data_IF_261695618619
#
_entry.id   IF_261695618619
#
_cell.length_a   1.000
_cell.length_b   1.000
_cell.length_c   1.000
_cell.angle_alpha   90.00
_cell.angle_beta   90.00
_cell.angle_gamma   90.00
#
_symmetry.space_group_name_H-M   'P 1'
#
loop_
_entity.id
_entity.type
_entity.pdbx_description
1 polymer ?
#
# COMPACT_ATOMS: atom_id res chain seq x y z
N UNK A 1 64.82 17.56 30.76
CA UNK A 1 66.17 18.36 29.86
C UNK A 1 66.04 18.58 28.96
N UNK A 2 66.16 19.85 28.66
CA UNK A 2 66.33 20.21 26.93
C UNK A 2 65.09 20.48 26.25
N UNK A 3 64.55 21.91 26.74
CA UNK A 3 63.73 22.97 25.59
C UNK A 3 64.99 23.46 24.43
N UNK A 4 64.09 23.75 23.30
CA UNK A 4 64.69 24.67 22.14
C UNK A 4 63.19 25.45 21.47
N UNK A 5 63.08 26.82 22.16
CA UNK A 5 62.76 27.57 21.18
C UNK A 5 63.10 28.17 20.11
N UNK A 6 62.08 28.60 19.16
CA UNK A 6 62.78 29.38 17.97
C UNK A 6 61.33 29.82 17.14
N UNK A 7 61.32 30.98 17.51
CA UNK A 7 61.29 32.71 16.83
C UNK A 7 59.80 32.43 15.59
N UNK A 8 59.25 33.54 16.24
CA UNK A 8 58.18 34.24 15.13
C UNK A 8 58.86 34.85 13.73
N UNK A 9 58.04 34.74 12.77
CA UNK A 9 58.40 36.05 11.62
C UNK A 9 56.47 36.29 11.31
N UNK A 10 56.90 37.45 11.66
CA UNK A 10 55.46 38.01 10.70
C UNK A 10 55.85 38.62 9.57
N UNK A 11 54.64 38.62 8.36
CA UNK A 11 55.14 39.12 7.49
C UNK A 11 53.16 39.43 7.36
N UNK A 12 52.43 40.67 7.12
CA UNK A 12 51.69 41.42 6.37
C UNK A 12 52.40 42.05 5.67
N UNK A 13 51.91 42.36 4.15
CA UNK A 13 50.01 42.58 3.79
C UNK A 13 49.90 42.46 2.31
N UNK A 14 49.26 41.92 1.42
CA UNK A 14 48.89 42.46 0.54
C UNK A 14 46.96 42.17 0.25
N UNK A 15 46.64 43.60 0.23
CA UNK A 15 44.82 43.57 0.01
C UNK A 15 44.93 43.31 -1.53
N UNK A 16 44.06 42.17 -1.91
CA UNK A 16 44.06 42.30 -3.70
C UNK A 16 42.35 42.16 -3.54
N UNK A 17 41.60 43.40 -4.26
CA UNK A 17 40.48 43.53 -4.55
C UNK A 17 39.97 42.68 -5.69
N UNK A 18 39.34 41.56 -5.79
CA UNK A 18 39.09 40.89 -6.71
C UNK A 18 37.41 40.76 -6.74
N UNK A 19 37.02 41.13 -7.75
CA UNK A 19 35.14 41.22 -8.21
C UNK A 19 34.31 39.84 -7.65
N UNK A 20 33.39 40.46 -6.77
CA UNK A 20 32.39 39.14 -6.32
C UNK A 20 31.36 39.46 -7.99
N UNK A 21 31.85 38.40 -8.75
CA UNK A 21 30.84 37.79 -9.81
C UNK A 21 29.67 37.36 -8.83
N UNK A 22 28.39 37.07 -9.71
CA UNK A 22 27.16 37.26 -9.22
C UNK A 22 27.19 35.15 -9.16
N UNK A 23 26.75 34.84 -7.61
CA UNK A 23 26.90 33.85 -7.65
C UNK A 23 25.60 33.23 -8.11
N UNK A 24 25.16 32.26 -9.16
CA UNK A 24 24.29 31.40 -9.42
C UNK A 24 23.65 30.87 -8.54
N UNK A 25 22.63 31.33 -7.69
CA UNK A 25 22.29 30.30 -7.01
C UNK A 25 21.11 29.51 -7.45
N UNK A 26 21.66 28.16 -7.44
CA UNK A 26 20.97 26.98 -8.11
C UNK A 26 19.63 26.47 -7.47
N UNK A 27 18.90 27.50 -8.08
CA UNK A 27 17.31 26.86 -7.70
C UNK A 27 17.23 25.19 -7.70
N UNK A 28 17.23 24.76 -6.64
CA UNK A 28 17.06 23.39 -6.66
C UNK A 28 15.28 23.73 -7.43
N UNK A 29 15.04 23.19 -8.57
CA UNK A 29 13.63 22.92 -8.73
C UNK A 29 13.18 21.40 -8.16
N UNK A 30 12.20 21.47 -7.24
CA UNK A 30 12.10 20.21 -6.67
C UNK A 30 11.15 19.94 -7.75
N UNK A 31 11.12 18.55 -7.94
CA UNK A 31 10.25 17.68 -9.15
C UNK A 31 9.21 18.29 -8.44
N UNK A 32 8.31 18.18 -9.36
CA UNK A 32 6.57 18.01 -8.94
C UNK A 32 6.08 16.95 -7.99
N UNK A 33 5.95 16.93 -7.10
CA UNK A 33 4.93 15.78 -5.80
C UNK A 33 4.10 15.09 -6.74
N UNK A 34 4.32 13.72 -7.39
CA UNK A 34 3.27 13.24 -8.06
C UNK A 34 2.04 13.43 -7.08
N UNK A 35 1.07 14.12 -7.70
CA UNK A 35 -0.21 13.79 -6.98
C UNK A 35 -0.51 12.76 -6.57
N UNK A 36 -0.87 12.45 -5.53
CA UNK A 36 -1.48 11.51 -4.58
C UNK A 36 -2.75 11.39 -4.63
N UNK A 37 -3.62 10.29 -4.40
CA UNK A 37 -4.93 9.92 -4.34
C UNK A 37 -5.56 9.25 -2.79
N UNK A 38 -6.62 9.56 -2.40
CA UNK A 38 -7.03 8.85 -1.50
C UNK A 38 -8.18 7.90 -1.50
N UNK A 39 -7.96 6.45 -1.35
CA UNK A 39 -8.88 5.93 -1.49
C UNK A 39 -9.25 4.89 0.19
N UNK A 40 -10.36 3.89 -0.40
CA UNK A 40 -10.53 3.43 0.81
C UNK A 40 -10.78 1.62 0.46
N UNK A 41 -10.96 0.81 1.33
CA UNK A 41 -11.01 -0.54 1.06
C UNK A 41 -12.22 -0.80 2.59
N UNK A 42 -13.11 -2.06 2.06
CA UNK A 42 -13.88 -2.75 3.22
C UNK A 42 -14.07 -4.21 2.32
N UNK A 43 -14.78 -5.23 3.69
CA UNK A 43 -14.72 -6.24 3.12
C UNK A 43 -16.21 -6.46 2.75
N UNK A 44 -17.15 -5.27 2.34
CA UNK A 44 -18.95 -5.40 2.46
C UNK A 44 -18.86 -4.16 1.59
N UNK A 45 -19.47 -4.22 0.18
CA UNK A 45 -19.65 -3.34 -0.58
C UNK A 45 -20.76 -2.01 -0.49
N UNK A 46 -20.32 -1.04 -0.27
CA UNK A 46 -21.01 -0.11 0.47
C UNK A 46 -22.43 0.44 0.18
N UNK A 47 -22.87 -0.59 -1.03
CA UNK A 47 -24.30 0.05 -1.63
C UNK A 47 -23.95 0.90 -2.59
N UNK A 48 -24.96 1.08 -3.76
CA UNK A 48 -25.06 1.90 -5.12
C UNK A 48 -25.71 3.33 -4.24
N UNK A 49 -26.20 3.57 -3.25
CA UNK A 49 -27.01 4.47 -2.82
C UNK A 49 -25.65 5.42 -2.21
N UNK A 50 -24.26 5.09 -1.99
CA UNK A 50 -23.50 5.45 -0.83
C UNK A 50 -22.27 6.16 -1.90
N UNK A 51 -22.32 4.94 -2.74
CA UNK A 51 -20.78 5.75 -4.45
C UNK A 51 -20.44 6.91 -4.40
N UNK A 52 -21.70 7.89 -4.79
CA UNK A 52 -21.87 9.37 -4.96
C UNK A 52 -21.28 9.86 -3.46
N UNK A 53 -21.49 10.11 -2.68
CA UNK A 53 -21.37 10.78 -1.38
C UNK A 53 -19.68 10.15 -0.75
N UNK A 54 -19.47 9.08 -1.22
CA UNK A 54 -17.87 8.35 -0.78
C UNK A 54 -17.06 9.07 -1.91
N UNK A 55 -17.34 9.13 -3.16
CA UNK A 55 -16.73 10.10 -4.14
C UNK A 55 -16.25 11.43 -4.18
N UNK A 56 -16.80 11.74 -3.25
CA UNK A 56 -16.40 13.39 -2.71
C UNK A 56 -15.35 13.27 -1.68
N UNK A 57 -15.13 12.36 -1.11
CA UNK A 57 -13.84 12.32 -0.53
C UNK A 57 -12.67 11.48 -0.94
N UNK A 58 -12.95 10.08 -1.88
CA UNK A 58 -12.44 9.04 -2.28
C UNK A 58 -12.32 9.12 -3.92
N UNK A 59 -11.13 8.91 -4.43
CA UNK A 59 -10.62 8.65 -5.58
C UNK A 59 -10.92 7.39 -6.38
N UNK A 60 -10.76 6.31 -5.19
CA UNK A 60 -10.90 4.72 -5.83
C UNK A 60 -11.26 4.01 -4.38
N UNK A 61 -11.74 2.51 -4.60
CA UNK A 61 -12.47 1.92 -3.69
C UNK A 61 -11.15 0.66 -3.72
N UNK A 62 -11.85 -0.45 -2.52
CA UNK A 62 -11.47 -1.43 -2.38
C UNK A 62 -11.91 -2.46 -3.39
N UNK A 63 -12.09 -3.45 -4.35
CA UNK A 63 -12.93 -4.74 -4.83
C UNK A 63 -12.10 -6.00 -4.81
N UNK A 64 -13.40 -7.01 -4.33
CA UNK A 64 -13.02 -7.94 -4.03
C UNK A 64 -13.34 -9.44 -4.93
N UNK A 65 -12.50 -10.21 -5.66
CA UNK A 65 -12.31 -10.75 -6.64
C UNK A 65 -13.27 -12.04 -5.79
N UNK A 66 -13.20 -12.57 -4.60
CA UNK A 66 -13.60 -13.66 -4.12
C UNK A 66 -13.84 -13.51 -2.59
N UNK A 67 -14.54 -14.11 -1.99
CA UNK A 67 -14.94 -14.15 -0.09
C UNK A 67 -13.40 -13.11 0.51
N UNK A 68 -14.12 -12.04 0.85
CA UNK A 68 -13.12 -11.37 1.62
C UNK A 68 -12.67 -11.84 2.76
N UNK A 69 -11.73 -11.94 4.02
CA UNK A 69 -11.84 -12.46 5.12
C UNK A 69 -12.54 -11.88 6.10
N UNK A 70 -12.88 -13.06 6.47
CA UNK A 70 -14.38 -13.41 7.78
C UNK A 70 -15.58 -12.85 7.55
N UNK A 71 -15.52 -12.76 5.77
CA UNK A 71 -16.96 -12.49 5.53
C UNK A 71 -17.63 -13.54 5.16
N UNK A 72 -19.40 -13.61 5.33
CA UNK A 72 -20.08 -15.01 4.22
C UNK A 72 -19.78 -15.43 2.49
N UNK A 73 -20.51 -14.08 2.35
CA UNK A 73 -20.06 -13.85 0.84
C UNK A 73 -19.53 -12.68 0.53
N UNK A 74 -18.74 -12.29 -0.95
CA UNK A 74 -18.77 -11.54 -1.75
C UNK A 74 -20.05 -10.66 -2.20
N UNK A 75 -20.26 -9.56 -1.44
CA UNK A 75 -20.97 -8.57 -1.81
C UNK A 75 -20.67 -7.86 -3.43
N UNK A 76 -19.26 -7.78 -3.60
CA UNK A 76 -18.57 -7.16 -4.59
C UNK A 76 -18.72 -7.41 -6.31
N UNK A 77 -19.47 -8.84 -5.98
CA UNK A 77 -19.44 -9.40 -7.58
C UNK A 77 -20.60 -8.53 -8.24
N UNK A 78 -20.30 -8.47 -8.91
CA UNK A 78 -20.95 -7.53 -10.57
C UNK A 78 -21.00 -6.46 -10.27
N UNK A 79 -20.51 -5.62 -9.07
CA UNK A 79 -20.78 -4.38 -8.94
C UNK A 79 -19.86 -3.37 -9.66
N UNK A 80 -18.83 -3.94 -10.51
CA UNK A 80 -17.47 -3.15 -10.85
C UNK A 80 -18.51 -1.78 -11.93
N UNK A 81 -19.25 -2.26 -12.82
CA UNK A 81 -19.93 -0.96 -13.64
C UNK A 81 -20.43 0.05 -12.83
N UNK A 82 -21.11 -0.04 -11.89
CA UNK A 82 -21.45 0.60 -10.53
C UNK A 82 -20.63 1.71 -9.75
N UNK A 83 -19.43 1.01 -10.00
CA UNK A 83 -18.25 1.77 -8.75
C UNK A 83 -17.64 2.71 -9.77
N UNK A 84 -17.32 2.23 -10.77
CA UNK A 84 -16.50 2.34 -12.52
C UNK A 84 -17.73 4.38 -12.89
N UNK A 85 -19.33 3.81 -12.50
CA UNK A 85 -20.02 4.84 -13.42
C UNK A 85 -19.99 5.65 -12.56
N UNK A 86 -19.94 5.57 -11.03
CA UNK A 86 -19.72 6.62 -9.84
C UNK A 86 -18.44 7.33 -9.85
N UNK A 87 -17.56 6.95 -10.76
CA UNK A 87 -16.33 7.61 -11.06
C UNK A 87 -15.21 7.33 -10.02
N UNK A 88 -15.51 6.14 -9.62
CA UNK A 88 -13.77 5.64 -8.51
C UNK A 88 -13.46 5.16 -9.30
N UNK A 89 -11.78 4.86 -9.32
CA UNK A 89 -11.33 3.88 -9.75
C UNK A 89 -10.94 2.51 -8.82
N UNK A 90 -9.93 1.77 -8.49
CA UNK A 90 -10.34 0.31 -8.45
C UNK A 90 -8.84 -0.20 -7.52
N UNK A 91 -8.98 -0.72 -6.25
CA UNK A 91 -7.88 -2.02 -5.80
C UNK A 91 -8.43 -2.77 -5.74
N UNK A 92 -7.82 -4.11 -6.83
CA UNK A 92 -8.71 -4.97 -6.75
C UNK A 92 -8.06 -6.23 -5.81
N UNK A 93 -8.34 -6.80 -5.28
CA UNK A 93 -8.37 -8.01 -4.62
C UNK A 93 -8.40 -9.29 -4.64
N UNK A 94 -7.73 -10.05 -4.00
CA UNK A 94 -7.76 -11.45 -4.07
C UNK A 94 -7.69 -11.81 -2.69
N UNK A 95 -8.21 -12.79 -1.82
CA UNK A 95 -8.13 -13.40 -0.66
C UNK A 95 -7.36 -14.78 -0.69
N UNK A 96 -6.09 -14.17 0.00
CA UNK A 96 -5.33 -15.32 -0.11
C UNK A 96 -5.54 -16.39 1.04
N UNK A 97 -4.16 -17.17 0.95
CA UNK A 97 -4.38 -18.65 1.89
C UNK A 97 -3.34 -17.99 3.39
N UNK A 98 -3.98 -18.48 4.34
CA UNK A 98 -3.48 -18.24 5.95
C UNK A 98 -2.08 -19.19 5.61
N UNK A 99 -0.75 -19.57 6.20
CA UNK A 99 0.19 -20.18 7.01
C UNK A 99 -0.43 -21.68 6.95
N UNK A 100 -1.52 -21.23 7.87
CA UNK A 100 -2.31 -22.66 8.51
C UNK A 100 -2.34 -23.56 7.72
N UNK A 101 -2.84 -23.21 6.27
CA UNK A 101 -4.16 -23.67 5.03
C UNK A 101 -2.93 -23.91 4.78
N UNK A 102 -1.77 -23.53 4.70
CA UNK A 102 -0.54 -24.08 3.18
C UNK A 102 -0.03 -25.48 3.95
N UNK A 103 0.30 -24.96 5.31
CA UNK A 103 0.85 -26.06 6.08
C UNK A 103 0.50 -27.60 5.56
N UNK A 104 -0.85 -27.78 5.48
CA UNK A 104 -2.42 -28.99 5.13
C UNK A 104 -1.60 -29.12 4.01
N UNK A 105 -0.80 -28.62 2.95
CA UNK A 105 -0.91 -28.97 1.83
C UNK A 105 0.50 -30.02 1.27
N UNK A 106 0.33 -30.76 0.67
CA UNK A 106 1.60 -31.30 0.05
C UNK A 106 2.30 -30.38 -1.33
N UNK A 107 1.71 -29.66 -1.35
CA UNK A 107 2.58 -28.24 -2.52
C UNK A 107 1.45 -27.20 -2.63
N UNK A 108 2.35 -26.50 -2.02
CA UNK A 108 2.11 -24.95 -1.88
C UNK A 108 2.01 -23.77 -3.28
N UNK A 109 2.63 -24.17 -4.12
CA UNK A 109 3.01 -24.03 -5.39
C UNK A 109 2.13 -24.44 -5.86
N UNK A 110 1.07 -25.54 -6.21
CA UNK A 110 0.30 -25.79 -7.00
C UNK A 110 -1.18 -25.55 -7.01
N UNK A 111 -0.89 -25.11 -5.08
CA UNK A 111 -2.10 -24.14 -4.57
C UNK A 111 -2.11 -23.03 -5.32
N UNK A 112 -1.30 -21.78 -5.23
CA UNK A 112 -0.76 -20.44 -5.63
C UNK A 112 -1.23 -20.30 -7.52
N UNK A 113 -0.66 -21.09 -7.85
CA UNK A 113 -1.31 -21.43 -9.30
C UNK A 113 -2.20 -21.59 -9.51
N UNK A 114 -3.14 -22.60 -8.96
CA UNK A 114 -4.72 -22.55 -9.19
C UNK A 114 -5.38 -21.40 -8.61
N UNK A 115 -5.19 -20.68 -7.36
CA UNK A 115 -5.96 -19.26 -6.75
C UNK A 115 -5.50 -18.22 -8.04
N UNK A 116 -4.14 -17.83 -8.66
CA UNK A 116 -3.95 -17.56 -9.71
C UNK A 116 -4.71 -17.18 -10.85
N UNK A 117 -4.74 -18.30 -11.41
CA UNK A 117 -6.06 -18.86 -12.39
C UNK A 117 -7.41 -18.76 -12.00
N UNK A 118 -8.00 -18.57 -10.73
CA UNK A 118 -9.15 -18.45 -10.24
C UNK A 118 -9.47 -16.92 -9.83
N UNK A 119 -8.46 -15.98 -9.62
CA UNK A 119 -7.84 -14.83 -9.68
C UNK A 119 -8.25 -13.79 -10.93
N UNK A 120 -7.36 -14.84 -12.16
CA UNK A 120 -7.91 -14.06 -13.27
C UNK A 120 -8.81 -14.53 -13.70
N UNK A 121 -9.45 -15.34 -13.62
CA UNK A 121 -10.91 -15.69 -14.41
C UNK A 121 -11.90 -14.68 -13.94
N UNK A 122 -11.76 -14.49 -12.64
CA UNK A 122 -12.61 -13.67 -11.96
C UNK A 122 -12.52 -12.53 -12.29
N UNK A 123 -11.26 -11.87 -12.32
CA UNK A 123 -11.01 -10.73 -13.13
C UNK A 123 -11.56 -10.41 -14.10
N UNK A 124 -11.74 -11.28 -15.02
CA UNK A 124 -12.37 -11.56 -16.75
C UNK A 124 -13.71 -11.14 -16.36
N UNK A 125 -14.03 -12.09 -15.59
CA UNK A 125 -15.70 -12.10 -15.78
C UNK A 125 -16.30 -10.76 -15.34
N UNK A 126 -15.59 -10.54 -14.41
CA UNK A 126 -16.37 -8.77 -14.20
C UNK A 126 -15.90 -7.81 -15.04
N UNK A 127 -14.66 -8.21 -15.93
CA UNK A 127 -14.39 -6.54 -17.32
C UNK A 127 -13.61 -6.35 -16.93
N UNK A 128 -12.89 -6.68 -15.69
CA UNK A 128 -11.23 -5.84 -15.85
C UNK A 128 -10.64 -5.95 -17.02
N UNK A 129 -10.08 -4.74 -17.63
CA UNK A 129 -8.80 -4.74 -18.28
C UNK A 129 -7.62 -5.47 -18.50
N UNK A 130 -7.12 -6.21 -19.15
CA UNK A 130 -5.60 -6.50 -19.78
C UNK A 130 -4.79 -5.30 -18.63
N UNK A 131 -3.90 -6.25 -18.14
CA UNK A 131 -2.73 -4.64 -17.78
C UNK A 131 -3.47 -4.79 -16.09
N UNK A 132 -4.61 -4.55 -15.70
CA UNK A 132 -4.60 -4.35 -14.28
C UNK A 132 -4.36 -5.18 -13.55
N UNK A 133 -3.96 -4.44 -12.52
CA UNK A 133 -3.11 -4.95 -11.07
C UNK A 133 -4.17 -6.01 -10.44
N UNK A 134 -3.86 -6.95 -10.01
CA UNK A 134 -4.67 -7.63 -9.30
C UNK A 134 -3.55 -7.84 -7.66
N UNK A 135 -4.40 -7.83 -6.03
CA UNK A 135 -3.26 -7.31 -5.57
C UNK A 135 -3.47 -9.26 -4.18
N UNK A 136 -2.56 -10.38 -4.79
CA UNK A 136 -3.19 -11.00 -3.35
C UNK A 136 -3.31 -10.54 -1.87
N UNK A 137 -3.73 -10.71 -1.42
CA UNK A 137 -4.52 -10.37 0.08
C UNK A 137 -3.13 -11.26 0.96
N UNK A 138 -2.24 -10.81 1.68
CA UNK A 138 -1.53 -11.49 2.24
C UNK A 138 -1.27 -11.19 3.95
N UNK A 139 -2.26 -11.22 4.55
CA UNK A 139 -2.66 -11.18 5.85
C UNK A 139 -1.80 -11.41 7.36
N UNK A 140 -1.01 -12.51 7.05
CA UNK A 140 -0.04 -12.40 8.07
C UNK A 140 1.63 -11.52 7.86
N UNK A 141 1.59 -11.04 9.11
CA UNK A 141 3.08 -10.42 9.15
C UNK A 141 4.80 -11.27 9.70
N UNK A 142 6.17 -10.37 8.86
CA UNK A 142 6.59 -11.58 9.69
C UNK A 142 7.54 -12.19 8.76
N UNK A 143 8.78 -12.85 8.78
CA UNK A 143 9.16 -13.59 7.57
C UNK A 143 8.60 -14.91 6.58
N UNK A 144 8.65 -14.50 5.66
CA UNK A 144 8.11 -15.43 4.74
C UNK A 144 8.11 -16.91 5.05
N UNK A 145 7.36 -17.96 5.86
CA UNK A 145 7.60 -19.36 5.46
C UNK A 145 7.53 -19.94 4.22
N UNK A 146 8.46 -21.23 3.92
CA UNK A 146 8.67 -21.85 2.80
C UNK A 146 7.85 -22.00 2.03
N UNK A 147 6.34 -22.18 2.67
CA UNK A 147 4.98 -22.86 1.72
C UNK A 147 4.40 -21.31 1.27
N UNK A 148 4.13 -20.47 2.12
CA UNK A 148 3.98 -18.92 1.82
C UNK A 148 4.64 -18.40 0.60
N UNK A 149 6.04 -18.63 0.93
CA UNK A 149 6.76 -17.97 -0.23
C UNK A 149 6.60 -18.81 -2.10
N UNK A 150 6.33 -20.36 -1.79
CA UNK A 150 6.13 -21.04 -2.81
C UNK A 150 5.03 -20.63 -3.49
N UNK A 151 3.84 -20.49 -2.47
CA UNK A 151 2.44 -19.90 -2.66
C UNK A 151 2.56 -18.80 -3.30
N UNK A 152 3.02 -18.08 -2.73
CA UNK A 152 2.66 -16.52 -3.54
C UNK A 152 4.03 -15.98 -4.65
N UNK A 153 4.72 -16.85 -4.79
CA UNK A 153 5.92 -16.96 -6.12
C UNK A 153 5.52 -17.46 -7.83
N UNK A 154 4.39 -18.82 -7.38
CA UNK A 154 3.55 -19.43 -8.30
C UNK A 154 2.08 -18.45 -8.58
N UNK A 155 1.59 -17.95 -7.34
CA UNK A 155 0.61 -16.76 -7.52
C UNK A 155 0.99 -15.98 -8.71
N UNK A 156 2.16 -15.02 -8.34
CA UNK A 156 2.83 -14.06 -8.87
C UNK A 156 2.95 -14.14 -10.42
N UNK A 157 3.48 -15.56 -10.82
CA UNK A 157 3.76 -16.20 -12.14
C UNK A 157 2.58 -15.94 -12.73
N UNK A 158 1.83 -16.87 -12.06
CA UNK A 158 0.51 -17.21 -12.99
C UNK A 158 -0.44 -16.20 -13.28
N UNK A 159 -0.66 -14.72 -12.55
CA UNK A 159 -1.56 -13.74 -12.44
C UNK A 159 -0.31 -13.28 -13.92
N UNK A 160 1.27 -12.61 -13.53
CA UNK A 160 1.80 -12.16 -15.05
C UNK A 160 1.92 -12.79 -15.99
N UNK A 161 1.58 -13.84 -16.08
CA UNK A 161 1.78 -14.50 -17.49
C UNK A 161 0.19 -14.64 -18.04
N UNK A 162 -0.56 -13.98 -17.55
CA UNK A 162 -1.44 -14.01 -18.17
C UNK A 162 -2.49 -12.93 -18.23
N UNK A 163 -1.83 -11.95 -18.82
CA UNK A 163 -2.27 -10.68 -19.58
C UNK A 163 -2.32 -9.65 -18.18
N UNK A 164 -2.29 -9.87 -16.83
CA UNK A 164 -2.78 -9.24 -15.81
C UNK A 164 -1.35 -9.01 -14.93
N UNK A 165 -1.09 -8.15 -14.00
CA UNK A 165 -0.31 -7.75 -13.16
C UNK A 165 -0.34 -7.87 -11.80
N UNK A 166 0.78 -8.90 -11.51
CA UNK A 166 0.23 -9.02 -9.63
C UNK A 166 1.28 -8.05 -8.79
N UNK A 167 0.25 -8.01 -7.82
CA UNK A 167 0.07 -7.05 -6.56
C UNK A 167 0.20 -7.71 -5.38
N UNK A 168 0.88 -7.43 -4.65
CA UNK A 168 0.65 -8.05 -3.19
C UNK A 168 0.35 -6.59 -2.25
N UNK A 169 -0.40 -7.39 -0.96
CA UNK A 169 -1.15 -6.76 0.12
C UNK A 169 -0.26 -7.13 1.09
N UNK A 170 0.71 -6.46 1.85
CA UNK A 170 1.12 -7.32 3.21
C UNK A 170 1.84 -6.13 4.05
N UNK A 171 1.86 -6.43 4.82
CA UNK A 171 2.48 -5.88 6.50
C UNK A 171 3.80 -4.79 6.05
N UNK A 172 3.74 -3.65 5.95
CA UNK A 172 4.78 -3.10 6.38
C UNK A 172 5.36 -2.60 8.02
N UNK A 173 4.79 -3.28 8.84
CA UNK A 173 5.02 -3.24 10.14
C UNK A 173 6.16 -4.08 10.62
N UNK A 174 7.09 -3.93 11.35
CA UNK A 174 8.39 -4.61 11.77
C UNK A 174 7.77 -5.56 12.90
N UNK A 175 7.82 -6.92 12.18
CA UNK A 175 7.65 -7.94 12.95
C UNK A 175 9.14 -8.57 14.17
N UNK A 176 8.47 -8.85 15.78
CA UNK A 176 9.78 -8.81 15.83
C UNK A 176 10.14 -10.47 15.52
N UNK A 177 11.40 -10.93 15.08
CA UNK A 177 11.65 -12.25 15.32
C UNK A 177 12.68 -12.69 16.56
N UNK A 178 12.79 -14.24 16.55
CA UNK A 178 13.61 -14.82 17.92
C UNK A 178 15.28 -14.38 17.76
N UNK A 179 16.07 -13.56 16.43
CA UNK A 179 16.77 -12.96 16.96
C UNK A 179 17.09 -11.62 17.18
N UNK A 180 16.47 -11.18 17.42
CA UNK A 180 15.97 -9.67 17.92
C UNK A 180 15.83 -8.59 17.06
N UNK A 181 16.51 -9.36 15.38
CA UNK A 181 16.22 -8.28 14.15
C UNK A 181 14.77 -8.57 13.69
N UNK A 182 13.82 -7.42 13.89
CA UNK A 182 12.40 -7.06 12.90
C UNK A 182 12.57 -7.54 11.83
N UNK A 183 11.42 -8.03 11.42
CA UNK A 183 11.58 -8.34 9.89
C UNK A 183 9.84 -7.51 9.45
N UNK A 184 9.95 -6.83 8.25
CA UNK A 184 9.32 -5.82 7.47
C UNK A 184 8.60 -6.94 6.16
N UNK A 185 7.51 -7.43 6.70
CA UNK A 185 7.17 -8.61 5.38
C UNK A 185 6.97 -8.05 3.85
N UNK A 186 6.82 -6.50 3.52
CA UNK A 186 6.93 -5.99 2.35
C UNK A 186 8.01 -6.39 1.88
N UNK A 187 9.43 -5.59 2.72
CA UNK A 187 10.78 -6.03 2.31
C UNK A 187 11.21 -7.85 2.17
N UNK A 188 10.84 -8.54 3.12
CA UNK A 188 10.96 -9.64 2.71
C UNK A 188 10.57 -10.29 1.70
N UNK A 189 9.31 -10.13 1.32
CA UNK A 189 8.48 -10.34 -0.16
C UNK A 189 9.41 -9.72 -1.40
N UNK A 190 10.14 -8.73 -1.22
CA UNK A 190 10.85 -8.32 -2.42
C UNK A 190 11.89 -8.78 -2.32
N UNK A 191 12.98 -8.73 -1.39
CA UNK A 191 14.46 -9.53 -1.19
C UNK A 191 14.52 -11.01 -1.75
N UNK A 192 12.99 -11.55 -1.69
CA UNK A 192 12.96 -12.73 -2.04
C UNK A 192 12.50 -13.31 -3.55
N UNK A 193 11.95 -12.24 -3.92
CA UNK A 193 10.76 -11.84 -5.17
C UNK A 193 11.77 -12.92 -6.42
N UNK A 194 13.12 -12.88 -6.34
CA UNK A 194 13.81 -13.55 -7.48
C UNK A 194 13.24 -13.24 -9.10
N UNK A 195 13.28 -11.91 -9.22
CA UNK A 195 13.35 -11.18 -10.04
C UNK A 195 12.08 -10.98 -10.69
N UNK A 196 10.91 -11.10 -10.27
CA UNK A 196 9.58 -11.02 -10.27
C UNK A 196 8.80 -9.80 -10.23
N UNK A 197 8.28 -9.49 -11.21
CA UNK A 197 7.78 -7.77 -11.04
C UNK A 197 6.72 -7.64 -10.46
N UNK A 198 6.57 -7.11 -8.94
CA UNK A 198 5.13 -7.61 -8.10
C UNK A 198 5.06 -5.89 -7.60
N UNK A 199 3.90 -5.60 -7.90
CA UNK A 199 2.96 -4.40 -7.20
C UNK A 199 2.92 -4.11 -5.90
N UNK A 200 3.19 -3.30 -4.64
CA UNK A 200 3.35 -3.49 -3.14
C UNK A 200 2.34 -2.93 -2.64
N UNK A 201 1.15 -3.21 -2.31
CA UNK A 201 0.12 -2.45 -1.29
C UNK A 201 1.11 -2.94 0.18
N UNK A 202 1.09 -1.72 0.46
CA UNK A 202 1.50 -1.94 2.28
C UNK A 202 0.61 -1.42 3.10
N UNK A 203 0.49 -2.57 4.15
CA UNK A 203 -0.31 -2.05 5.67
C UNK A 203 0.63 -1.41 6.62
N UNK A 204 0.41 0.00 7.33
CA UNK A 204 1.01 0.38 8.20
C UNK A 204 -0.24 1.79 8.44
N UNK A 205 -0.64 0.88 9.63
CA UNK A 205 -1.71 1.90 10.40
C UNK A 205 -0.78 2.48 12.44
N UNK A 206 0.51 2.03 12.49
CA UNK A 206 0.95 2.67 13.03
C UNK A 206 1.64 4.32 13.22
N UNK A 207 0.86 4.64 14.29
CA UNK A 207 1.27 6.29 14.27
C UNK A 207 2.05 6.87 15.23
N UNK A 208 3.38 6.99 14.99
CA UNK A 208 2.95 7.73 13.60
C UNK A 208 3.69 6.44 13.21
N UNK A 209 3.88 6.33 11.34
CA UNK A 209 3.53 7.42 10.67
C UNK A 209 2.33 7.97 10.12
N UNK A 210 1.29 6.74 10.21
CA UNK A 210 -0.11 6.90 10.08
C UNK A 210 -0.15 8.22 10.42
N UNK A 211 -1.59 9.06 9.64
CA UNK A 211 -2.06 10.25 10.72
C UNK A 211 -2.99 9.97 11.00
N UNK A 212 -4.06 8.40 11.39
CA UNK A 212 -4.90 7.90 11.60
C UNK A 212 -6.05 8.11 10.87
N UNK A 213 -7.47 8.23 11.40
CA UNK A 213 -8.85 7.98 10.61
C UNK A 213 -8.91 9.84 10.09
N UNK A 214 -8.28 10.42 9.16
CA UNK A 214 -7.60 11.79 8.52
C UNK A 214 -8.36 11.42 7.12
N UNK A 215 -8.81 13.05 6.11
CA UNK A 215 -8.58 12.79 5.08
C UNK A 215 -8.16 13.93 4.46
N UNK A 216 -6.33 13.74 4.22
CA UNK A 216 -5.82 14.18 4.40
C UNK A 216 -5.68 15.14 2.53
N UNK A 217 -6.03 16.40 2.29
CA UNK A 217 -5.63 17.15 0.84
C UNK A 217 -4.37 17.66 0.60
N UNK A 218 -3.31 17.29 0.14
CA UNK A 218 -3.06 15.79 -0.74
C UNK A 218 -3.23 14.97 0.31
N UNK A 219 -3.35 13.67 -0.33
CA UNK A 219 -3.15 12.30 0.86
C UNK A 219 -1.71 12.41 0.77
N UNK A 220 -0.84 11.14 1.79
CA UNK A 220 0.53 10.76 2.03
C UNK A 220 0.81 10.11 1.44
N UNK A 221 2.19 10.68 0.51
CA UNK A 221 2.88 9.29 -0.24
C UNK A 221 3.14 8.26 0.28
N UNK A 222 2.65 6.98 -0.58
CA UNK A 222 2.80 5.87 -0.35
C UNK A 222 4.03 5.89 0.72
N UNK A 223 5.07 5.69 0.12
CA UNK A 223 6.68 5.78 0.61
C UNK A 223 6.38 6.00 2.11
N UNK A 224 5.94 6.89 2.64
CA UNK A 224 6.13 7.72 4.08
C UNK A 224 5.72 6.24 5.03
N UNK A 225 4.84 4.74 4.11
CA UNK A 225 4.79 4.11 5.38
C UNK A 225 5.67 3.19 5.85
N UNK A 226 6.46 3.88 5.79
CA UNK A 226 7.59 2.98 6.12
C UNK A 226 8.57 2.25 4.95
N UNK A 227 7.82 1.78 4.37
CA UNK A 227 8.31 1.25 2.80
C UNK A 227 8.78 2.08 1.80
N UNK A 228 9.71 2.49 1.35
CA UNK A 228 9.76 3.15 0.69
C UNK A 228 9.39 2.73 -1.18
N UNK A 229 9.54 2.12 -1.57
CA UNK A 229 8.77 1.27 -2.64
C UNK A 229 7.26 0.70 -2.68
N UNK A 230 6.75 1.35 -1.89
CA UNK A 230 5.03 1.10 -1.76
C UNK A 230 4.41 1.97 -2.75
N UNK A 231 3.68 1.54 -3.82
CA UNK A 231 2.29 1.74 -4.82
C UNK A 231 1.63 2.41 -3.84
N UNK A 232 0.92 1.48 -3.01
CA UNK A 232 -0.61 2.15 -2.36
C UNK A 232 0.06 1.77 -0.82
N UNK A 233 -0.83 2.89 0.64
CA UNK A 233 -0.32 2.62 1.64
C UNK A 233 -1.58 2.46 2.23
N UNK A 234 -2.09 0.97 2.90
CA UNK A 234 -3.39 1.17 3.68
C UNK A 234 -2.55 1.92 5.05
N UNK A 235 -3.15 3.47 5.46
CA UNK A 235 -2.74 3.48 6.76
C UNK A 235 -3.30 3.92 7.87
N UNK A 236 -4.95 3.16 7.77
CA UNK A 236 -6.07 3.02 8.33
C UNK A 236 -6.93 1.76 8.43
N UNK A 237 -6.75 1.02 9.76
CA UNK A 237 -7.63 -0.22 9.64
C UNK A 237 -8.84 0.29 10.39
N UNK A 238 -9.80 -0.29 10.08
CA UNK A 238 -11.53 -0.46 10.87
C UNK A 238 -12.04 -1.61 11.15
N UNK A 239 -12.34 -2.20 12.29
CA UNK A 239 -11.98 -1.41 13.62
C UNK A 239 -10.35 -0.94 13.74
N UNK A 240 -9.57 0.12 14.60
CA UNK A 240 -8.28 0.07 14.98
C UNK A 240 -8.12 -1.01 15.31
N UNK A 241 -6.55 -1.83 15.09
CA UNK A 241 -6.31 -3.02 15.90
C UNK A 241 -5.74 -2.91 17.28
N UNK A 242 -6.17 -4.05 17.88
CA UNK A 242 -5.60 -3.77 19.55
C UNK A 242 -4.22 -3.93 19.73
N UNK A 243 -4.24 -2.62 20.68
CA UNK A 243 -2.76 -2.83 20.85
C UNK A 243 -2.09 -1.64 19.96
N UNK A 244 -2.25 -1.19 18.71
CA UNK A 244 -1.90 -0.20 18.12
C UNK A 244 -1.93 1.27 18.96
N UNK A 245 -0.70 1.89 19.41
CA UNK A 245 -0.21 2.70 20.19
C UNK A 245 -1.28 3.67 19.74
N UNK A 246 -1.54 4.67 20.75
CA UNK A 246 -2.64 5.63 20.68
C UNK A 246 -1.79 6.86 20.25
N UNK A 247 -2.06 6.89 19.17
CA UNK A 247 -2.43 7.69 17.91
C UNK A 247 -3.56 8.88 18.50
N UNK A 248 -3.21 10.02 18.74
CA UNK A 248 -4.67 11.23 18.34
C UNK A 248 -5.17 11.36 17.19
N UNK A 249 -6.00 9.62 16.99
CA UNK A 249 -6.41 9.36 15.83
C UNK A 249 -7.85 9.68 15.55
N UNK A 250 -8.29 10.43 15.20
CA UNK A 250 -10.30 10.89 14.93
C UNK A 250 -10.85 9.29 14.77
N UNK A 251 -10.88 8.43 15.19
CA UNK A 251 -11.30 7.39 15.28
C UNK A 251 -12.52 7.84 16.38
N UNK A 252 -13.42 7.21 15.19
CA UNK A 252 -14.86 7.05 16.33
C UNK A 252 -14.73 5.97 17.75
N UNK A 253 -15.37 5.96 18.47
CA UNK A 253 -15.16 5.28 19.95
C UNK A 253 -15.86 3.77 20.11
N UNK A 254 -15.97 3.34 19.12
CA UNK A 254 -16.37 1.94 18.54
C UNK A 254 -14.47 1.80 17.49
N UNK A 255 -13.81 2.57 17.77
CA UNK A 255 -12.29 2.30 16.72
C UNK A 255 -12.73 2.00 15.22
N UNK A 256 -13.79 2.50 14.90
CA UNK A 256 -14.14 2.38 13.23
C UNK A 256 -13.43 3.83 12.79
N UNK A 257 -13.36 3.95 11.53
CA UNK A 257 -12.92 5.30 10.55
C UNK A 257 -14.38 5.37 9.70
N UNK A 258 -15.61 6.54 9.94
CA UNK A 258 -16.48 6.71 9.39
C UNK A 258 -16.23 7.81 8.37
N UNK A 259 -16.79 7.81 6.82
CA UNK A 259 -15.97 8.59 6.06
C UNK A 259 -16.96 9.91 6.00
N UNK A 260 -16.78 11.05 5.44
CA UNK A 260 -17.40 12.54 5.83
C UNK A 260 -18.80 12.33 4.79
N UNK A 261 -19.98 12.27 5.77
CA UNK A 261 -21.19 12.58 5.10
C UNK A 261 -21.74 11.43 5.11
N UNK A 262 -21.58 10.39 5.19
CA UNK A 262 -22.15 8.96 5.66
C UNK A 262 -22.17 8.55 6.98
N UNK A 263 -23.36 8.30 7.18
CA UNK A 263 -24.10 8.27 8.45
C UNK A 263 -23.78 6.87 9.30
N UNK A 264 -23.66 7.41 10.76
CA UNK A 264 -22.48 6.10 11.37
C UNK A 264 -23.43 4.86 11.53
N UNK A 265 -25.18 5.36 12.16
CA UNK A 265 -26.00 3.90 12.28
C UNK A 265 -25.80 3.21 10.71
N UNK A 266 -25.29 3.40 9.81
CA UNK A 266 -25.17 2.42 8.53
C UNK A 266 -24.00 1.22 9.08
N UNK A 267 -23.18 1.95 9.62
CA UNK A 267 -22.04 0.68 10.27
C UNK A 267 -21.18 0.98 8.61
N UNK A 268 -21.00 2.12 8.06
CA UNK A 268 -20.35 2.34 6.93
C UNK A 268 -18.72 2.85 6.86
N UNK A 269 -17.97 2.03 7.58
CA UNK A 269 -16.70 2.67 8.17
C UNK A 269 -15.90 1.76 6.90
N UNK A 270 -14.74 2.50 6.87
CA UNK A 270 -13.63 2.37 5.72
C UNK A 270 -12.49 2.03 6.59
N UNK A 271 -11.38 1.86 5.76
CA UNK A 271 -9.96 0.76 5.87
C UNK A 271 -9.31 2.21 5.08
N UNK A 272 -8.71 3.44 5.38
CA UNK A 272 -8.08 4.41 4.81
C UNK A 272 -6.86 4.25 3.96
N UNK A 273 -6.61 4.63 2.57
CA UNK A 273 -5.84 4.43 1.43
C UNK A 273 -4.95 5.41 0.86
N UNK A 274 -3.89 5.77 0.40
CA UNK A 274 -2.80 6.17 -0.46
C UNK A 274 -2.18 5.52 -1.36
N UNK A 275 -2.40 6.40 -2.97
CA UNK A 275 -1.86 5.61 -4.14
C UNK A 275 -1.32 6.86 -4.81
N UNK A 276 -0.36 6.88 -5.89
CA UNK A 276 -0.25 8.14 -6.76
C UNK A 276 -0.79 7.88 -7.75
N UNK A 277 -2.10 7.58 -8.17
CA UNK A 277 -2.88 7.33 -9.04
C UNK A 277 -4.41 7.07 -8.41
N UNK A 278 -5.16 7.80 -8.52
CA UNK A 278 -6.85 7.58 -8.41
C UNK A 278 -7.47 6.42 -9.24
N UNK A 279 -6.80 5.39 -9.84
CA UNK A 279 -7.00 3.73 -10.66
C UNK A 279 -5.91 3.26 -9.98
N UNK A 280 -5.63 3.00 -8.71
CA UNK A 280 -4.11 2.01 -8.58
C UNK A 280 -3.94 0.33 -9.33
N UNK A 281 -5.00 -0.05 -9.64
CA UNK A 281 -5.11 -1.36 -9.90
C UNK A 281 -5.15 -1.24 -11.81
N UNK A 282 -5.72 -0.05 -12.10
CA UNK A 282 -5.85 0.38 -13.59
C UNK A 282 -7.03 -0.51 -14.13
N UNK A 283 -8.13 0.06 -13.14
CA UNK A 283 -9.19 -1.32 -13.34
C UNK A 283 -10.61 -0.34 -14.40
N UNK A 284 -9.87 0.67 -14.55
CA UNK A 284 -11.73 1.28 -15.84
C UNK A 284 -11.45 0.96 -16.90
N UNK A 285 -12.54 1.33 -17.32
CA UNK A 285 -12.31 1.05 -19.03
C UNK A 285 -11.65 1.69 -19.75
N UNK A 286 -10.69 1.77 -20.20
CA UNK A 286 -10.28 2.85 -21.67
C UNK A 286 -9.01 3.57 -20.47
N UNK A 287 -8.89 2.92 -19.66
CA UNK A 287 -7.34 3.34 -18.95
C UNK A 287 -5.91 2.83 -20.25
N UNK A 288 -6.08 3.30 -21.02
CA UNK A 288 -4.40 3.19 -21.87
C UNK A 288 -3.16 3.59 -21.44
#
# INVERSE_FOLDING_TARGET
MRSALWTLAVFAPAANCGNAGPSLQAQSTSAPTAATSLGFDRNEYPGDGNLATLRRTFSYTGYWLNTPPGAASNTWLGRRRAVEAAGLGFLILFNGRLDTDLKKLPDASALGKSDAGAAVAAARHEGFPAGAIIFLDQEEGGRMLPEQRAYIHAWVDGVNGSGFRAGIYCSGIAAPEAKGVPVVTAEDIRENAGGRDIVFWVANDACPPSPGCSFPKPAPAPSRSGVAFADVWQFVQSPKRRGAAACPANYDPDGSCYPPGVARDTRLFVDLNTARSDDPSRGRSGAR
#
